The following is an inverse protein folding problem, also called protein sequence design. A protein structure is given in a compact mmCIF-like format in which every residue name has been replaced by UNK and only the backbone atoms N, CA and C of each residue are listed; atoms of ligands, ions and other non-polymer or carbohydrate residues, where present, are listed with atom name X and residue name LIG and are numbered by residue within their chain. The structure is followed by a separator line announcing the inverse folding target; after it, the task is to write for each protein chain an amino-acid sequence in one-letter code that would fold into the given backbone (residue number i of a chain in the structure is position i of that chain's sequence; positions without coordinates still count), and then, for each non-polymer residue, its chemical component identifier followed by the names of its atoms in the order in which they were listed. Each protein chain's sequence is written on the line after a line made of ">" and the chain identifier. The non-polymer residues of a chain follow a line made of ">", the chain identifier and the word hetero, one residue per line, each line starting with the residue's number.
data_IF_286077238302
#
_entry.id   IF_286077238302
#
_cell.length_a   1.000
_cell.length_b   1.000
_cell.length_c   1.000
_cell.angle_alpha   90.00
_cell.angle_beta   90.00
_cell.angle_gamma   90.00
#
_symmetry.space_group_name_H-M   'P 1'
#
loop_
_entity.id
_entity.type
_entity.pdbx_description
1 polymer ?
#
# COMPACT_ATOMS: atom_id res chain seq x y z
N UNK A 1 -13.07 -35.09 -9.98
CA UNK A 1 -12.60 -33.86 -8.95
C UNK A 1 -13.95 -32.98 -9.37
N UNK A 2 -14.27 -32.24 -8.93
CA UNK A 2 -15.02 -30.49 -8.70
C UNK A 2 -13.97 -29.82 -8.25
N UNK A 3 -13.75 -28.78 -9.41
CA UNK A 3 -12.78 -27.97 -9.13
C UNK A 3 -13.37 -27.05 -8.31
N UNK A 4 -13.22 -27.23 -6.93
CA UNK A 4 -13.75 -25.97 -5.91
C UNK A 4 -13.61 -24.78 -6.52
N UNK A 5 -14.61 -23.94 -6.40
CA UNK A 5 -14.77 -22.33 -7.08
C UNK A 5 -13.58 -21.61 -5.48
N UNK A 6 -12.23 -21.48 -6.11
CA UNK A 6 -11.71 -20.99 -5.34
C UNK A 6 -11.47 -19.39 -5.09
N UNK A 7 -12.53 -18.61 -5.09
CA UNK A 7 -12.75 -17.07 -4.92
C UNK A 7 -11.84 -16.43 -3.96
N UNK A 8 -10.49 -16.49 -4.58
CA UNK A 8 -9.61 -15.54 -4.51
C UNK A 8 -10.54 -13.42 -4.65
N UNK A 9 -10.44 -13.22 -3.27
CA UNK A 9 -10.84 -11.75 -3.25
C UNK A 9 -9.78 -11.35 -2.81
N UNK A 10 -9.01 -10.36 -3.02
CA UNK A 10 -7.80 -9.17 -3.37
C UNK A 10 -8.71 -8.06 -2.78
N UNK A 11 -8.47 -7.62 -1.62
CA UNK A 11 -9.07 -6.34 -0.83
C UNK A 11 -8.27 -5.48 -0.71
N UNK A 12 -7.90 -4.52 -2.01
CA UNK A 12 -7.27 -3.22 -1.84
C UNK A 12 -7.63 -2.11 -0.77
N UNK A 13 -6.61 -2.20 0.09
CA UNK A 13 -6.44 -1.10 1.28
C UNK A 13 -5.74 -0.26 1.30
N UNK A 14 -6.45 1.40 1.12
CA UNK A 14 -5.59 2.22 1.05
C UNK A 14 -6.67 3.71 1.16
N UNK A 15 -6.02 4.85 1.70
CA UNK A 15 -7.03 5.64 1.68
C UNK A 15 -8.43 5.53 1.82
N UNK A 16 -8.61 5.26 3.08
CA UNK A 16 -9.99 4.94 3.41
C UNK A 16 -10.67 5.97 4.21
N UNK A 17 -12.11 6.43 3.96
CA UNK A 17 -12.71 7.28 4.40
C UNK A 17 -13.36 6.66 6.48
N UNK A 18 -12.90 5.92 6.33
CA UNK A 18 -13.79 4.49 7.61
C UNK A 18 -12.33 4.77 8.82
N UNK A 19 -13.22 4.83 10.06
CA UNK A 19 -12.28 4.05 11.19
C UNK A 19 -12.95 3.15 12.14
N UNK A 20 -14.14 2.59 11.66
CA UNK A 20 -14.78 1.28 12.64
C UNK A 20 -14.19 0.02 12.63
N UNK A 21 -13.02 -0.33 12.29
CA UNK A 21 -12.45 -1.61 12.78
C UNK A 21 -12.98 -2.60 11.53
N UNK A 22 -14.15 -2.45 10.29
CA UNK A 22 -14.32 -2.96 9.50
C UNK A 22 -15.89 -3.29 10.38
N UNK A 23 -16.41 -3.08 11.00
CA UNK A 23 -17.66 -3.35 11.68
C UNK A 23 -18.66 -3.39 10.45
N UNK A 24 -18.96 -2.02 9.75
CA UNK A 24 -19.83 -1.66 9.02
C UNK A 24 -19.73 -2.96 7.71
N UNK A 25 -18.75 -3.24 7.35
CA UNK A 25 -18.88 -4.31 6.41
C UNK A 25 -19.14 -5.51 6.92
N UNK A 26 -18.85 -5.83 8.42
CA UNK A 26 -19.15 -7.21 8.99
C UNK A 26 -20.60 -7.14 8.84
N UNK A 27 -21.27 -6.25 9.67
CA UNK A 27 -22.65 -6.08 9.92
C UNK A 27 -23.64 -5.85 8.33
N UNK A 28 -22.97 -5.71 7.63
CA UNK A 28 -23.29 -5.53 5.94
C UNK A 28 -23.20 -7.20 5.35
N UNK A 29 -22.24 -7.95 6.40
CA UNK A 29 -22.04 -9.33 5.51
C UNK A 29 -23.47 -10.04 7.14
N UNK A 30 -23.67 -9.80 7.73
CA UNK A 30 -25.07 -10.43 8.67
C UNK A 30 -24.31 -10.27 10.09
N UNK A 31 -23.06 -9.87 10.49
CA UNK A 31 -22.17 -10.12 11.89
C UNK A 31 -23.65 -8.85 12.68
N UNK A 32 -23.91 -9.26 13.87
CA UNK A 32 -24.22 -8.59 14.69
C UNK A 32 -23.17 -7.90 16.03
N UNK A 33 -23.36 -6.45 16.00
CA UNK A 33 -22.43 -5.86 17.22
C UNK A 33 -23.05 -5.65 18.12
N UNK A 34 -23.32 -5.79 19.39
CA UNK A 34 -24.27 -6.06 20.66
C UNK A 34 -23.20 -5.20 21.67
N UNK A 35 -23.91 -4.27 22.63
CA UNK A 35 -23.83 -3.35 23.70
C UNK A 35 -23.68 -4.18 24.78
N UNK A 36 -23.16 -3.60 25.91
CA UNK A 36 -23.42 -3.30 26.98
C UNK A 36 -24.70 -3.84 27.69
N UNK A 37 -25.54 -3.19 27.08
CA UNK A 37 -27.54 -3.29 27.65
C UNK A 37 -27.69 -4.72 26.85
N UNK A 38 -27.10 -5.42 25.76
CA UNK A 38 -27.65 -6.19 25.03
C UNK A 38 -28.56 -5.34 23.56
N UNK A 39 -28.15 -4.52 23.46
CA UNK A 39 -29.02 -4.02 22.27
C UNK A 39 -27.97 -3.82 20.77
N UNK A 40 -28.42 -3.89 19.67
CA UNK A 40 -27.38 -3.87 18.78
C UNK A 40 -27.42 -2.58 18.48
N UNK A 41 -25.55 -2.23 17.81
CA UNK A 41 -25.05 -0.94 17.47
C UNK A 41 -25.71 -0.61 16.28
N UNK A 42 -26.17 0.66 15.95
CA UNK A 42 -26.38 1.11 15.29
C UNK A 42 -25.88 0.86 13.49
N UNK A 43 -26.14 0.97 12.20
CA UNK A 43 -26.10 0.65 11.26
C UNK A 43 -26.33 1.64 10.15
N UNK A 44 -24.69 1.99 9.91
CA UNK A 44 -23.90 1.68 10.04
C UNK A 44 -23.01 1.92 11.21
N UNK A 45 -23.01 1.13 11.75
CA UNK A 45 -22.03 1.53 13.60
C UNK A 45 -21.20 3.22 13.83
N UNK A 46 -20.28 2.76 12.48
CA UNK A 46 -19.03 4.13 12.50
C UNK A 46 -18.24 2.85 13.97
N UNK A 47 -16.90 4.32 13.90
CA UNK A 47 -15.68 3.72 15.53
C UNK A 47 -16.36 3.99 16.44
N UNK A 48 -17.23 5.16 16.65
CA UNK A 48 -17.39 5.57 17.73
C UNK A 48 -18.21 4.94 19.06
N UNK A 49 -18.84 4.16 18.27
CA UNK A 49 -20.11 3.34 18.51
C UNK A 49 -19.43 1.63 19.25
N UNK A 50 -18.24 1.83 18.86
CA UNK A 50 -17.48 0.44 19.13
C UNK A 50 -17.15 0.33 20.77
N UNK A 51 -17.34 2.09 21.32
CA UNK A 51 -16.36 1.80 22.83
C UNK A 51 -17.43 1.14 23.63
N UNK A 52 -18.59 1.03 23.35
CA UNK A 52 -19.86 0.39 23.93
C UNK A 52 -19.55 -1.64 23.65
N UNK A 53 -19.06 -1.96 22.45
CA UNK A 53 -19.56 -3.45 21.93
C UNK A 53 -19.11 -4.11 22.96
N UNK A 54 -20.01 -5.00 23.20
CA UNK A 54 -19.72 -6.34 24.57
C UNK A 54 -19.76 -7.31 23.63
N UNK A 55 -19.90 -7.73 22.58
CA UNK A 55 -20.08 -9.16 21.81
C UNK A 55 -20.37 -8.89 20.24
N UNK A 56 -19.27 -9.93 19.42
CA UNK A 56 -19.89 -9.84 18.05
C UNK A 56 -21.15 -11.10 18.06
N UNK A 57 -22.01 -11.55 17.05
CA UNK A 57 -22.46 -12.46 17.05
C UNK A 57 -22.46 -12.65 15.06
N UNK A 58 -21.89 -13.90 15.14
CA UNK A 58 -21.48 -14.21 13.39
C UNK A 58 -22.86 -15.67 13.03
N UNK A 59 -23.92 -15.48 13.90
CA UNK A 59 -25.07 -16.53 13.64
C UNK A 59 -25.54 -16.34 12.33
N UNK A 60 -25.68 -14.92 12.02
CA UNK A 60 -26.06 -14.47 10.29
C UNK A 60 -25.77 -14.23 9.51
N UNK A 61 -24.17 -14.70 9.58
CA UNK A 61 -23.23 -13.66 8.70
C UNK A 61 -23.22 -14.88 7.55
N UNK A 62 -23.28 -14.02 6.25
CA UNK A 62 -23.50 -14.83 4.69
C UNK A 62 -23.08 -16.08 5.13
N UNK A 63 -24.04 -17.27 4.35
CA UNK A 63 -23.23 -18.67 4.47
C UNK A 63 -22.31 -19.15 4.04
N UNK A 64 -21.21 -18.55 2.61
CA UNK A 64 -20.30 -18.56 2.32
C UNK A 64 -18.80 -18.48 3.20
N UNK A 65 -19.19 -17.41 3.67
CA UNK A 65 -18.51 -16.91 5.30
C UNK A 65 -18.28 -18.03 6.36
N UNK A 66 -19.33 -18.68 6.79
CA UNK A 66 -19.52 -19.61 7.70
C UNK A 66 -18.00 -20.04 7.80
N UNK A 67 -17.76 -20.20 8.88
CA UNK A 67 -16.53 -21.24 9.37
C UNK A 67 -16.66 -22.82 9.51
N UNK A 68 -16.65 -23.47 8.49
CA UNK A 68 -16.90 -24.75 7.64
C UNK A 68 -15.76 -25.31 7.16
N UNK A 69 -15.18 -26.27 7.84
CA UNK A 69 -14.33 -27.38 7.38
C UNK A 69 -14.35 -27.85 6.11
N UNK A 70 -15.05 -27.27 5.13
CA UNK A 70 -15.52 -27.82 3.26
C UNK A 70 -14.50 -26.95 2.47
N UNK A 71 -14.03 -28.25 1.53
CA UNK A 71 -13.04 -27.78 0.26
C UNK A 71 -14.16 -26.44 -0.42
N UNK A 72 -15.05 -26.08 -0.56
CA UNK A 72 -15.62 -24.94 -0.73
C UNK A 72 -16.05 -24.25 -0.73
N UNK A 73 -15.34 -23.52 0.46
CA UNK A 73 -15.08 -21.91 1.68
C UNK A 73 -14.44 -21.07 0.42
N UNK A 74 -14.97 -19.59 0.13
CA UNK A 74 -14.01 -18.51 -0.53
C UNK A 74 -12.81 -18.30 0.76
N UNK A 75 -11.86 -18.37 -0.04
CA UNK A 75 -10.00 -17.70 0.73
C UNK A 75 -10.61 -16.33 -0.15
N UNK A 76 -10.28 -15.68 1.25
CA UNK A 76 -9.96 -14.07 0.76
C UNK A 76 -8.58 -14.06 1.44
N UNK A 77 -8.31 -13.46 0.53
CA UNK A 77 -6.65 -12.62 1.16
C UNK A 77 -6.60 -10.99 0.76
N UNK A 78 -6.62 -10.10 2.10
CA UNK A 78 -6.56 -9.05 2.03
C UNK A 78 -5.20 -8.22 1.70
N UNK A 79 -5.27 -7.24 0.50
CA UNK A 79 -4.01 -7.05 0.22
C UNK A 79 -4.25 -5.99 0.37
N UNK A 80 -3.34 -5.22 2.23
CA UNK A 80 -3.23 -3.99 2.50
C UNK A 80 -1.65 -3.49 3.04
N UNK A 81 -1.51 -2.55 3.59
CA UNK A 81 -0.60 -2.28 4.85
C UNK A 81 -0.29 -2.85 5.42
N UNK A 82 0.52 -3.53 5.68
CA UNK A 82 1.27 -4.63 6.89
C UNK A 82 1.74 -3.67 7.84
N UNK A 83 2.31 -2.44 7.34
CA UNK A 83 3.12 -1.15 8.87
C UNK A 83 1.62 -0.76 9.55
N UNK A 84 0.42 -1.17 8.90
CA UNK A 84 -1.19 -0.23 10.27
C UNK A 84 -1.03 -1.25 11.50
N UNK A 85 -0.92 -0.99 12.68
CA UNK A 85 -1.37 -1.34 13.46
C UNK A 85 -2.68 -0.97 13.98
N UNK A 86 -3.53 -2.32 14.65
CA UNK A 86 -5.02 -1.70 15.05
C UNK A 86 -4.77 -0.74 16.10
N UNK A 87 -3.60 -1.03 17.06
CA UNK A 87 -4.10 -0.24 18.38
C UNK A 87 -2.10 0.17 18.61
N UNK A 88 -2.14 0.53 20.42
CA UNK A 88 -1.16 1.00 20.40
C UNK A 88 -0.92 2.46 20.09
N UNK A 89 0.62 3.16 20.48
CA UNK A 89 1.20 4.17 19.95
C UNK A 89 0.97 4.77 18.62
N UNK A 90 1.24 3.50 17.78
CA UNK A 90 1.44 3.83 16.72
C UNK A 90 0.01 3.19 15.77
N UNK A 91 -0.95 2.89 16.48
CA UNK A 91 -2.14 2.31 15.90
C UNK A 91 -3.09 3.44 15.18
N UNK A 92 -3.82 2.58 14.46
CA UNK A 92 -4.53 3.37 13.38
C UNK A 92 -5.30 5.08 12.96
N UNK A 93 -6.14 4.72 14.53
CA UNK A 93 -6.64 5.64 14.61
C UNK A 93 -5.61 7.01 15.09
N UNK A 94 -4.37 7.02 15.59
CA UNK A 94 -3.91 7.87 16.15
C UNK A 94 -3.07 8.41 15.12
N UNK A 95 -2.49 7.83 14.02
CA UNK A 95 -2.32 7.81 12.79
C UNK A 95 -2.42 8.38 11.74
N UNK A 96 -3.78 7.95 11.71
CA UNK A 96 -4.53 8.30 10.42
C UNK A 96 -5.97 8.82 10.75
N UNK A 97 -6.03 8.70 11.64
CA UNK A 97 -7.56 9.47 12.17
C UNK A 97 -7.64 11.32 12.03
N UNK A 98 -6.52 12.09 12.19
CA UNK A 98 -6.47 13.24 11.65
C UNK A 98 -6.58 13.76 10.35
N UNK A 99 -5.66 12.89 9.11
CA UNK A 99 -5.79 13.06 8.46
C UNK A 99 -7.13 12.76 7.67
N UNK A 100 -8.38 12.06 8.17
CA UNK A 100 -9.40 11.96 7.99
C UNK A 100 -10.38 12.70 8.51
N UNK A 101 -10.13 13.54 9.07
CA UNK A 101 -10.82 14.84 9.70
C UNK A 101 -11.53 14.89 11.10
N UNK A 102 -10.77 13.91 11.99
CA UNK A 102 -10.74 13.50 13.63
C UNK A 102 -10.12 14.36 14.30
N UNK A 103 -10.72 15.28 14.95
CA UNK A 103 -10.38 16.43 16.10
C UNK A 103 -9.52 15.07 17.26
N UNK A 104 -9.06 15.67 18.19
CA UNK A 104 -7.90 14.91 19.03
C UNK A 104 -8.67 14.43 20.04
N UNK A 105 -10.13 14.80 20.70
CA UNK A 105 -10.78 13.94 21.13
C UNK A 105 -11.29 12.76 20.68
N UNK A 106 -11.84 13.05 19.46
CA UNK A 106 -12.71 11.83 18.39
C UNK A 106 -11.41 10.16 18.43
N UNK A 107 -10.26 11.05 17.94
CA UNK A 107 -8.71 10.09 17.71
C UNK A 107 -8.63 9.64 19.03
N UNK A 108 -8.92 10.21 20.48
CA UNK A 108 -9.36 9.35 21.85
C UNK A 108 -10.00 8.14 22.00
N UNK A 109 -11.46 8.58 21.53
CA UNK A 109 -12.44 7.46 21.87
C UNK A 109 -12.46 6.65 20.45
N UNK A 110 -11.50 6.68 19.38
CA UNK A 110 -11.49 6.16 18.32
C UNK A 110 -10.77 5.28 18.41
N UNK A 111 -9.39 5.76 19.30
CA UNK A 111 -8.25 4.29 20.02
C UNK A 111 -9.28 3.57 20.12
N UNK A 112 -9.58 3.77 21.87
CA UNK A 112 -10.26 3.28 22.66
C UNK A 112 -11.64 2.38 21.97
N UNK A 113 -12.54 2.49 21.14
CA UNK A 113 -12.67 2.05 20.52
C UNK A 113 -11.86 0.34 19.54
N UNK A 114 -10.80 0.97 19.06
CA UNK A 114 -10.04 0.17 18.57
C UNK A 114 -9.57 -1.11 19.58
N UNK A 115 -9.38 -0.69 20.69
CA UNK A 115 -8.83 -1.61 21.84
C UNK A 115 -9.93 -2.32 22.19
N UNK A 116 -11.40 -1.86 22.60
CA UNK A 116 -12.38 -2.76 22.73
C UNK A 116 -12.04 -3.47 21.77
N UNK A 117 -12.41 -3.36 20.57
CA UNK A 117 -12.52 -4.32 19.31
C UNK A 117 -11.39 -5.65 19.39
N UNK A 118 -10.16 -4.97 19.53
CA UNK A 118 -9.21 -6.10 19.63
C UNK A 118 -9.19 -7.14 21.03
N UNK A 119 -10.33 -6.89 22.13
CA UNK A 119 -10.41 -7.09 23.19
C UNK A 119 -11.26 -8.74 22.43
N UNK A 120 -12.12 -8.56 21.84
CA UNK A 120 -13.33 -8.91 21.39
C UNK A 120 -12.71 -10.04 20.56
N UNK A 121 -11.75 -9.46 19.62
CA UNK A 121 -11.54 -10.35 18.27
C UNK A 121 -10.37 -11.12 18.65
N UNK A 122 -9.41 -11.16 20.12
CA UNK A 122 -8.51 -11.66 20.69
C UNK A 122 -9.17 -12.86 21.63
N UNK A 123 -10.47 -12.54 21.88
CA UNK A 123 -11.34 -14.01 22.65
C UNK A 123 -11.52 -15.00 20.79
N UNK A 124 -12.28 -14.30 19.90
CA UNK A 124 -12.53 -14.86 18.62
C UNK A 124 -11.29 -16.03 18.12
N UNK A 125 -10.43 -14.80 17.93
CA UNK A 125 -9.54 -15.54 16.84
C UNK A 125 -8.41 -16.36 17.37
N UNK A 126 -8.58 -16.26 19.00
CA UNK A 126 -7.21 -16.55 19.95
C UNK A 126 -5.99 -16.30 19.81
N UNK A 127 -5.84 -15.04 19.60
CA UNK A 127 -4.48 -14.54 19.53
C UNK A 127 -5.18 -12.54 19.36
N UNK A 128 -4.00 -12.26 20.19
CA UNK A 128 -4.41 -10.79 20.01
C UNK A 128 -3.83 -9.94 18.77
N UNK A 129 -4.62 -8.87 18.70
CA UNK A 129 -4.78 -8.52 16.91
C UNK A 129 -4.17 -7.36 17.10
N UNK A 130 -4.12 -6.48 18.28
CA UNK A 130 -3.37 -5.15 18.45
C UNK A 130 -2.53 -4.48 17.88
N UNK A 131 -1.67 -5.48 17.59
CA UNK A 131 -0.27 -5.38 16.94
C UNK A 131 0.07 -5.99 15.99
N UNK A 132 -1.02 -6.73 15.51
CA UNK A 132 -0.64 -7.91 14.14
C UNK A 132 -0.17 -7.10 13.26
N UNK A 133 0.97 -7.40 12.46
CA UNK A 133 1.01 -6.23 11.00
C UNK A 133 -0.17 -6.53 10.14
N UNK A 134 -0.68 -5.24 9.74
CA UNK A 134 -1.89 -5.14 8.61
C UNK A 134 -3.21 -4.95 9.49
N UNK A 135 -3.33 -5.43 10.80
CA UNK A 135 -4.60 -5.11 11.80
C UNK A 135 -5.47 -3.47 11.90
N UNK A 136 -4.62 -2.86 11.71
CA UNK A 136 -4.84 -1.72 11.39
C UNK A 136 -5.65 -0.98 10.26
N UNK A 137 -4.77 -1.50 8.87
CA UNK A 137 -5.18 -1.38 7.30
C UNK A 137 -6.76 -0.99 7.03
N UNK A 138 -7.09 -0.17 6.51
CA UNK A 138 -8.23 0.79 5.94
C UNK A 138 -8.63 1.36 7.31
N UNK A 139 -8.44 1.98 8.86
CA UNK A 139 -8.93 2.70 9.74
C UNK A 139 -9.26 1.58 10.69
N UNK A 140 -9.03 -0.08 10.49
CA UNK A 140 -8.91 -1.46 11.22
C UNK A 140 -9.69 -2.48 10.28
N UNK A 141 -10.32 -2.20 9.20
CA UNK A 141 -10.82 -3.29 7.80
C UNK A 141 -9.89 -4.34 7.86
N UNK A 142 -8.52 -4.33 8.36
CA UNK A 142 -7.74 -5.35 8.54
C UNK A 142 -8.32 -6.75 9.01
N UNK A 143 -8.83 -5.31 10.63
CA UNK A 143 -9.37 -6.88 11.44
C UNK A 143 -10.97 -7.21 11.51
N UNK A 144 -11.32 -6.55 10.43
CA UNK A 144 -13.03 -7.08 10.32
C UNK A 144 -12.52 -8.04 8.83
N UNK A 145 -11.71 -8.21 8.36
CA UNK A 145 -11.28 -9.40 7.51
C UNK A 145 -10.67 -10.71 7.95
N UNK A 146 -10.14 -10.07 9.19
CA UNK A 146 -9.01 -11.22 10.11
C UNK A 146 -10.36 -12.10 10.79
N UNK A 147 -11.48 -11.44 11.52
CA UNK A 147 -12.59 -11.88 11.87
C UNK A 147 -13.18 -12.79 10.95
N UNK A 148 -13.07 -13.13 9.65
CA UNK A 148 -13.79 -13.78 8.68
C UNK A 148 -13.00 -14.54 8.01
N UNK A 149 -11.67 -14.79 8.59
CA UNK A 149 -10.84 -15.97 8.11
C UNK A 149 -10.04 -15.23 6.80
N UNK A 150 -10.08 -13.70 6.98
CA UNK A 150 -8.90 -14.02 5.74
C UNK A 150 -7.60 -13.75 5.94
N UNK A 151 -6.57 -13.49 5.27
CA UNK A 151 -5.19 -14.17 5.70
C UNK A 151 -4.67 -12.23 4.59
N UNK A 152 -3.84 -11.54 5.52
CA UNK A 152 -3.48 -10.22 5.33
C UNK A 152 -2.18 -10.72 4.59
N UNK A 153 -1.87 -9.64 3.47
CA UNK A 153 -0.90 -10.12 2.85
C UNK A 153 -0.31 -8.58 1.84
N UNK A 154 0.84 -8.36 1.92
CA UNK A 154 2.20 -7.28 2.22
C UNK A 154 1.68 -6.83 0.04
N UNK A 155 1.29 -5.57 0.20
CA UNK A 155 1.14 -5.26 -1.23
C UNK A 155 2.31 -5.07 -2.33
N UNK A 156 3.11 -5.57 -1.88
CA UNK A 156 4.37 -5.41 -2.79
C UNK A 156 4.48 -7.11 -3.01
N UNK A 157 4.15 -7.93 -1.90
CA UNK A 157 3.90 -9.23 -2.48
C UNK A 157 3.01 -10.00 -3.48
N UNK A 158 2.05 -9.14 -3.34
CA UNK A 158 0.81 -9.51 -4.13
C UNK A 158 1.20 -8.61 -5.77
N UNK A 159 1.50 -7.89 -5.80
CA UNK A 159 1.92 -6.82 -7.20
C UNK A 159 2.73 -7.82 -7.54
N UNK A 160 4.37 -8.52 -7.13
CA UNK A 160 4.84 -9.46 -7.58
C UNK A 160 4.16 -10.34 -8.02
N UNK A 161 3.40 -11.39 -7.62
CA UNK A 161 2.73 -12.37 -7.74
C UNK A 161 1.63 -12.01 -9.43
N UNK A 162 1.35 -10.89 -9.48
CA UNK A 162 0.22 -10.58 -10.24
C UNK A 162 0.82 -9.97 -11.23
N UNK A 163 1.65 -9.29 -11.24
CA UNK A 163 2.36 -8.55 -12.77
C UNK A 163 3.14 -9.45 -13.20
N UNK A 164 4.34 -10.51 -12.33
CA UNK A 164 5.31 -11.24 -12.22
C UNK A 164 6.51 -10.17 -12.56
N UNK A 165 6.41 -9.36 -11.35
CA UNK A 165 7.61 -7.97 -11.82
C UNK A 165 8.62 -8.72 -11.70
N UNK A 166 8.89 -9.71 -10.62
CA UNK A 166 10.51 -10.13 -10.39
C UNK A 166 10.47 -10.89 -12.15
N UNK A 167 9.79 -11.61 -12.76
CA UNK A 167 10.23 -12.44 -14.28
C UNK A 167 10.80 -10.71 -15.09
N UNK A 168 10.17 -9.42 -14.97
CA UNK A 168 10.45 -8.67 -16.36
C UNK A 168 11.99 -8.22 -15.78
N UNK A 169 12.41 -8.08 -14.70
CA UNK A 169 13.74 -8.00 -14.62
C UNK A 169 14.74 -8.95 -15.02
N UNK A 170 14.30 -10.04 -15.17
CA UNK A 170 15.07 -11.35 -16.27
C UNK A 170 15.34 -11.28 -17.90
N UNK A 171 14.42 -9.84 -18.27
CA UNK A 171 15.37 -9.18 -19.54
C UNK A 171 16.76 -8.70 -19.80
N UNK A 172 17.46 -8.67 -20.39
CA UNK A 172 18.26 -7.79 -20.32
C UNK A 172 18.26 -5.96 -20.75
N UNK A 173 17.63 -5.34 -19.82
CA UNK A 173 17.03 -4.13 -19.85
C UNK A 173 19.22 -3.06 -19.37
N UNK A 174 18.94 -2.04 -20.52
CA UNK A 174 19.65 -1.04 -20.47
C UNK A 174 19.70 -0.28 -19.58
N UNK A 175 18.05 0.33 -19.05
CA UNK A 175 17.63 1.45 -18.65
C UNK A 175 16.04 0.94 -18.13
N UNK A 176 16.05 1.45 -16.64
CA UNK A 176 14.62 1.24 -16.66
C UNK A 176 13.79 2.69 -15.55
N UNK A 177 13.32 2.87 -16.82
CA UNK A 177 12.18 4.38 -16.21
C UNK A 177 11.23 3.90 -15.17
N UNK A 178 10.60 4.34 -14.02
CA UNK A 178 9.77 4.52 -13.30
C UNK A 178 8.71 5.79 -12.63
N UNK A 179 8.22 6.11 -12.25
CA UNK A 179 7.36 7.32 -12.11
C UNK A 179 6.57 6.97 -10.19
N UNK A 180 6.64 8.18 -9.59
CA UNK A 180 5.10 8.31 -8.82
C UNK A 180 4.88 9.70 -8.56
N UNK A 181 3.43 9.99 -7.62
CA UNK A 181 3.74 11.16 -7.43
C UNK A 181 4.18 12.27 -6.82
N UNK A 182 4.64 11.98 -5.93
CA UNK A 182 5.80 12.51 -5.22
C UNK A 182 6.74 11.78 -4.24
N UNK A 183 8.03 11.95 -4.89
CA UNK A 183 9.80 11.52 -4.17
C UNK A 183 9.79 12.28 -2.94
N UNK A 184 9.80 11.18 -1.54
CA UNK A 184 10.32 11.78 0.19
C UNK A 184 10.64 10.73 0.07
N UNK A 185 10.82 11.42 2.16
CA UNK A 185 11.57 10.17 2.94
C UNK A 185 10.41 9.39 3.15
N UNK A 186 9.66 9.00 2.48
CA UNK A 186 8.79 7.67 2.28
C UNK A 186 9.03 7.01 1.32
N UNK A 187 9.59 7.12 0.04
CA UNK A 187 9.17 6.72 -0.62
C UNK A 187 10.35 5.16 -1.16
N UNK A 188 11.40 5.76 -0.54
CA UNK A 188 12.20 4.80 0.12
C UNK A 188 11.72 3.31 0.76
N UNK A 189 10.57 4.14 1.30
CA UNK A 189 10.30 2.78 2.65
C UNK A 189 8.72 1.96 2.21
N UNK A 190 9.15 1.12 1.00
CA UNK A 190 8.39 0.19 0.67
C UNK A 190 7.25 0.23 -0.02
N UNK A 191 7.49 2.24 -0.66
CA UNK A 191 6.72 1.73 -2.56
C UNK A 191 7.28 1.46 -3.42
N UNK A 192 6.12 1.46 -4.60
CA UNK A 192 6.67 0.46 -5.96
C UNK A 192 7.65 1.23 -6.46
N UNK A 193 8.06 2.25 -6.06
CA UNK A 193 9.51 2.86 -7.17
C UNK A 193 10.40 2.22 -6.03
N UNK A 194 10.86 2.33 -4.96
CA UNK A 194 12.18 1.51 -4.64
C UNK A 194 12.12 0.16 -4.38
N UNK A 195 11.09 -0.50 -4.54
CA UNK A 195 11.12 -2.08 -4.79
C UNK A 195 11.56 -2.04 -6.86
N UNK A 196 11.12 -1.14 -7.13
CA UNK A 196 11.82 -1.23 -8.66
C UNK A 196 12.93 -0.94 -8.95
N UNK A 197 13.62 0.16 -7.66
CA UNK A 197 15.09 0.43 -7.77
C UNK A 197 16.38 -0.65 -7.36
N UNK A 198 15.67 -0.98 -6.39
CA UNK A 198 15.95 -2.46 -5.78
C UNK A 198 16.74 -3.20 -6.74
N UNK A 199 15.25 -3.72 -7.60
CA UNK A 199 15.48 -4.81 -8.24
C UNK A 199 16.37 -5.04 -9.36
N UNK A 200 16.40 -3.34 -9.59
CA UNK A 200 17.18 -2.97 -11.24
C UNK A 200 19.01 -2.90 -10.73
N UNK A 201 18.71 -2.70 -9.44
CA UNK A 201 20.33 -2.56 -9.15
C UNK A 201 20.74 -3.77 -8.25
N UNK A 202 20.19 -4.51 -7.83
CA UNK A 202 20.40 -6.15 -7.88
C UNK A 202 21.02 -6.76 -9.47
N UNK A 203 20.35 -6.18 -10.31
CA UNK A 203 21.04 -6.64 -11.81
C UNK A 203 22.23 -5.79 -12.56
N UNK A 204 22.50 -4.83 -11.75
CA UNK A 204 22.91 -3.61 -12.75
C UNK A 204 22.81 -2.63 -13.31
N UNK A 205 21.17 -2.91 -13.35
CA UNK A 205 20.30 -1.54 -14.30
C UNK A 205 20.16 -0.32 -13.89
N UNK A 206 20.33 0.53 -14.83
CA UNK A 206 19.96 1.89 -14.09
C UNK A 206 18.87 2.23 -14.24
N UNK A 207 17.97 3.01 -13.22
CA UNK A 207 17.17 3.28 -12.98
C UNK A 207 16.62 5.41 -13.03
N UNK A 208 16.04 5.15 -13.97
CA UNK A 208 15.71 7.14 -13.40
C UNK A 208 14.01 7.12 -13.40
N UNK A 209 13.58 8.01 -12.28
CA UNK A 209 12.23 8.19 -11.84
C UNK A 209 12.09 9.61 -12.00
N UNK A 210 10.50 9.65 -12.40
CA UNK A 210 10.36 10.95 -12.96
C UNK A 210 9.01 11.21 -11.86
N UNK A 211 9.07 12.10 -11.29
CA UNK A 211 7.99 12.92 -9.92
C UNK A 211 7.10 13.72 -10.18
N UNK A 212 5.94 13.62 -9.70
CA UNK A 212 5.21 14.98 -9.74
C UNK A 212 5.80 16.05 -8.78
N UNK A 213 5.98 15.57 -7.58
CA UNK A 213 6.90 16.75 -6.64
C UNK A 213 7.77 16.26 -6.24
N UNK A 214 9.21 16.44 -6.20
CA UNK A 214 10.23 16.20 -5.26
C UNK A 214 10.23 17.01 -4.02
N UNK A 215 10.51 16.10 -2.78
CA UNK A 215 10.13 16.92 -1.45
C UNK A 215 11.57 16.31 -0.80
N UNK A 216 11.55 17.09 0.12
CA UNK A 216 13.10 16.96 1.52
C UNK A 216 12.33 14.95 1.77
N UNK A 217 13.72 14.68 1.71
CA UNK A 217 14.72 13.33 1.75
C UNK A 217 14.26 12.51 0.38
N UNK A 218 13.96 12.84 -0.88
CA UNK A 218 14.31 12.29 -1.76
C UNK A 218 15.28 11.27 -2.49
N UNK A 219 16.59 12.17 -1.99
CA UNK A 219 18.16 11.99 -2.17
C UNK A 219 18.12 10.42 -1.44
N UNK A 220 17.60 9.99 -0.50
CA UNK A 220 17.31 8.68 0.12
C UNK A 220 17.31 7.50 -1.02
N UNK A 221 16.70 8.33 -2.08
CA UNK A 221 15.97 7.10 -3.10
C UNK A 221 17.85 6.71 -4.15
N UNK A 222 18.69 7.22 -4.13
CA UNK A 222 20.00 7.26 -4.51
C UNK A 222 20.65 5.59 -4.15
N UNK A 223 20.42 5.67 -2.56
CA UNK A 223 20.82 4.56 -1.69
C UNK A 223 19.96 3.57 -1.96
N UNK A 224 18.75 3.53 -3.03
CA UNK A 224 17.56 2.16 -3.50
C UNK A 224 18.03 1.86 -4.51
N UNK A 225 18.76 2.75 -5.41
CA UNK A 225 19.40 2.52 -6.66
C UNK A 225 18.73 2.87 -7.98
N UNK A 226 18.22 4.10 -7.54
CA UNK A 226 18.04 5.37 -8.21
C UNK A 226 18.80 5.66 -8.88
N UNK A 227 19.89 6.13 -10.14
CA UNK A 227 20.48 6.34 -10.57
C UNK A 227 20.07 8.16 -10.84
N UNK A 228 18.58 8.70 -11.55
CA UNK A 228 18.56 10.08 -11.33
C UNK A 228 17.04 9.96 -11.42
N UNK A 229 16.72 11.29 -10.54
CA UNK A 229 15.14 11.82 -10.77
C UNK A 229 14.96 13.01 -11.07
N UNK A 230 13.89 13.09 -12.06
CA UNK A 230 13.22 14.40 -12.55
C UNK A 230 12.26 14.91 -12.22
N UNK A 231 11.63 15.82 -11.66
CA UNK A 231 10.14 16.67 -11.93
C UNK A 231 9.44 16.58 -13.11
N UNK A 232 8.39 16.40 -12.87
CA UNK A 232 7.30 16.43 -14.36
C UNK A 232 7.33 17.86 -14.71
N UNK A 233 7.26 18.72 -13.63
CA UNK A 233 6.39 20.19 -13.46
C UNK A 233 7.72 20.85 -14.90
N UNK A 234 7.58 21.87 -15.88
CA UNK A 234 8.47 22.26 -16.49
C UNK A 234 8.31 24.01 -16.04
N UNK A 235 7.19 24.26 -15.53
CA UNK A 235 6.91 25.52 -14.68
C UNK A 235 6.08 25.41 -13.44
N UNK A 236 6.20 26.79 -12.44
CA UNK A 236 5.51 26.54 -11.52
C UNK A 236 4.10 26.88 -11.97
N UNK A 237 2.88 26.01 -11.54
CA UNK A 237 1.81 26.02 -11.66
C UNK A 237 0.84 25.27 -10.82
N UNK A 238 -0.59 25.78 -10.45
CA UNK A 238 -1.00 25.08 -9.29
C UNK A 238 -1.50 23.84 -9.24
N UNK A 239 -1.50 23.15 -8.51
CA UNK A 239 -1.92 21.73 -8.04
C UNK A 239 -2.81 21.08 -8.82
N UNK A 240 -4.25 21.94 -9.05
CA UNK A 240 -5.10 21.33 -10.16
C UNK A 240 -4.91 21.49 -11.27
N UNK A 241 -3.76 22.38 -12.03
CA UNK A 241 -3.27 22.41 -13.63
C UNK A 241 -1.96 21.16 -13.45
N UNK A 242 -1.54 20.67 -12.82
CA UNK A 242 -0.51 19.83 -12.63
C UNK A 242 -1.08 18.68 -12.65
N UNK A 243 -1.88 17.98 -12.14
CA UNK A 243 -2.80 16.97 -12.12
C UNK A 243 -3.61 16.91 -13.68
N UNK A 244 -4.38 17.93 -14.08
CA UNK A 244 -5.01 18.18 -15.32
C UNK A 244 -4.19 17.64 -16.71
N UNK A 245 -2.42 18.25 -16.32
CA UNK A 245 -1.56 17.96 -17.34
C UNK A 245 -0.21 16.95 -17.45
N UNK A 246 -0.75 16.85 -16.49
CA UNK A 246 0.08 15.15 -16.11
C UNK A 246 0.68 14.68 -17.20
N UNK A 247 -0.35 14.15 -18.04
CA UNK A 247 0.16 13.09 -19.40
C UNK A 247 1.04 13.69 -20.00
N UNK A 248 1.04 15.59 -20.53
CA UNK A 248 1.77 16.07 -21.94
C UNK A 248 3.26 16.84 -20.85
N UNK A 249 2.84 16.91 -19.96
CA UNK A 249 4.11 16.68 -18.50
C UNK A 249 5.34 15.76 -18.67
N UNK A 250 4.66 14.48 -18.66
CA UNK A 250 5.59 13.11 -18.43
C UNK A 250 6.08 13.07 -19.61
N UNK A 251 5.05 12.90 -20.60
CA UNK A 251 5.84 12.89 -22.20
C UNK A 251 7.12 14.03 -22.17
N UNK A 252 6.90 15.23 -22.17
CA UNK A 252 8.27 16.16 -22.27
C UNK A 252 8.83 15.70 -21.43
N UNK A 253 8.96 15.67 -20.26
CA UNK A 253 10.02 15.02 -19.24
C UNK A 253 10.55 13.50 -19.87
N UNK A 254 10.00 12.84 -20.01
CA UNK A 254 10.70 11.45 -20.66
C UNK A 254 11.38 11.44 -22.01
N UNK A 255 10.86 12.91 -22.65
CA UNK A 255 11.65 13.24 -24.04
C UNK A 255 12.69 13.71 -23.75
N UNK A 256 12.53 14.93 -22.72
CA UNK A 256 13.83 15.53 -22.12
C UNK A 256 14.80 14.45 -21.57
N UNK A 257 14.48 13.94 -20.64
CA UNK A 257 15.52 12.60 -19.99
C UNK A 257 16.19 12.21 -21.19
N UNK A 258 15.39 11.39 -22.09
CA UNK A 258 16.33 10.60 -23.06
C UNK A 258 17.48 11.46 -24.29
N UNK A 259 16.62 12.60 -24.05
CA UNK A 259 17.83 13.57 -25.01
C UNK A 259 19.04 13.67 -24.02
N UNK A 260 19.08 14.05 -22.75
CA UNK A 260 20.56 14.02 -21.62
C UNK A 260 20.71 12.95 -21.67
N UNK A 261 20.50 11.26 -22.17
CA UNK A 261 21.00 10.44 -21.94
C UNK A 261 21.70 9.90 -23.31
N UNK A 262 21.16 10.50 -24.26
CA UNK A 262 21.74 10.38 -25.84
C UNK A 262 22.91 11.78 -25.71
N UNK A 263 23.28 12.36 -25.30
CA UNK A 263 23.92 13.47 -25.03
C UNK A 263 25.01 12.59 -23.95
N UNK A 264 24.81 12.04 -23.03
CA UNK A 264 25.80 11.33 -22.70
C UNK A 264 26.24 10.15 -23.11
N UNK A 265 25.29 9.12 -23.94
CA UNK A 265 25.89 8.41 -24.63
C UNK A 265 27.28 8.70 -26.15
N UNK A 266 26.95 10.15 -26.33
CA UNK A 266 27.41 10.35 -27.58
C UNK A 266 28.83 11.08 -27.17
N UNK A 267 28.91 11.47 -25.89
CA UNK A 267 30.40 11.82 -25.29
C UNK A 267 31.22 10.38 -24.72
N UNK A 268 30.45 9.36 -24.33
CA UNK A 268 31.61 8.33 -24.54
C UNK A 268 31.84 7.56 -25.48
N UNK A 269 30.94 7.86 -27.20
CA UNK A 269 31.35 7.12 -28.22
C UNK A 269 32.35 7.78 -28.40
N UNK A 270 32.37 9.19 -28.25
CA UNK A 270 33.47 10.35 -29.06
C UNK A 270 34.95 9.72 -28.28
N UNK A 271 35.17 9.42 -26.83
CA UNK A 271 36.01 9.17 -25.77
C UNK A 271 36.80 7.60 -26.24
N UNK A 272 35.84 6.58 -26.53
CA UNK A 272 36.20 5.69 -27.21
C UNK A 272 36.71 5.51 -28.44
N UNK A 273 36.70 6.58 -29.31
CA UNK A 273 36.80 6.82 -30.66
C UNK A 273 38.67 7.48 -30.72
N UNK A 274 38.42 8.61 -29.40
CA UNK A 274 40.19 8.74 -29.50
C UNK A 274 41.13 7.74 -28.60
N UNK A 275 40.56 6.90 -27.74
CA UNK A 275 41.27 5.65 -27.06
C UNK A 275 42.07 5.12 -28.21
N UNK A 276 40.71 4.30 -29.14
CA UNK A 276 41.29 3.31 -30.23
C UNK A 276 42.21 4.01 -31.22
N UNK A 277 42.54 5.43 -31.14
CA UNK A 277 42.76 5.87 -32.35
C UNK A 277 44.69 6.24 -31.88
N UNK A 278 44.28 5.78 -30.08
CA UNK A 278 46.30 6.24 -30.11
C UNK A 278 46.90 5.41 -30.05
N UNK A 279 48.00 5.73 -31.34
CA UNK A 279 49.19 4.80 -31.49
C UNK A 279 49.69 4.22 -30.44
N UNK A 280 49.77 2.44 -30.49
CA UNK A 280 50.73 1.80 -29.75
C UNK A 280 52.53 2.48 -30.12
N UNK A 281 52.63 3.37 -29.13
CA UNK A 281 54.28 3.39 -29.03
C UNK A 281 54.93 2.22 -28.43
N UNK A 282 55.70 2.47 -29.48
CA UNK A 282 56.70 1.20 -29.61
C UNK A 282 57.99 1.14 -28.74
#
# INVERSE_FOLDING_TARGET
>A
MKDALRLSLAVGSGDSGISDGGAGMLQALGARFIDEHSRELPVPTGGGALVSLKQICFRNIHPRLRYSRQEDNVQIEAVCNLKNLLCGDRGVARIYGPQKGATPEQVKVLSLAMETLARLAEHILGCDISEIPGSGASGGLGTGLLLIGARLRARAAAIDEYFRLGQVFDYPWDIVFTAEGTIDSQSSKGKMIGEIARRARERGVRVVAFAGTINHGAESMYEEGVAAYASILDCPMTLEDAIQRTSSLLINTAERTMRMVQIGLSLRSQQLSLCDTAPIAA
#
